data_IF_846220179298
#
_entry.id   IF_846220179298
#
_cell.length_a   1.000
_cell.length_b   1.000
_cell.length_c   1.000
_cell.angle_alpha   90.00
_cell.angle_beta   90.00
_cell.angle_gamma   90.00
#
_symmetry.space_group_name_H-M   'P 1'
#
loop_
_entity.id
_entity.type
_entity.pdbx_description
1 polymer ?
#
# COMPACT_ATOMS: atom_id res chain seq x y z
N UNK A 1 18.90 -1.00 -9.58
CA UNK A 1 18.75 0.39 -9.00
C UNK A 1 18.44 0.01 -7.69
N UNK A 2 18.92 0.74 -6.47
CA UNK A 2 18.66 0.22 -4.96
C UNK A 2 17.35 0.34 -4.63
N UNK A 3 16.74 -0.19 -3.95
CA UNK A 3 15.09 0.17 -3.06
C UNK A 3 15.50 1.67 -2.28
N UNK A 4 14.97 2.40 -2.65
CA UNK A 4 14.76 3.71 -1.90
C UNK A 4 13.27 3.88 -1.13
N UNK A 5 12.18 2.91 -1.33
CA UNK A 5 11.14 3.48 -1.55
C UNK A 5 10.45 2.22 -0.34
N UNK A 6 9.97 2.66 0.44
CA UNK A 6 8.96 1.00 1.27
C UNK A 6 7.20 1.47 0.65
N UNK A 7 6.58 1.01 0.49
CA UNK A 7 5.21 0.64 -0.19
C UNK A 7 4.30 -0.11 0.92
N UNK A 8 3.43 0.08 1.91
CA UNK A 8 3.06 -0.69 2.56
C UNK A 8 1.49 -1.34 1.66
N UNK A 9 1.31 -2.47 1.39
CA UNK A 9 0.19 -3.29 1.15
C UNK A 9 -0.66 -4.20 1.48
N UNK A 10 -1.86 -3.51 1.58
CA UNK A 10 -3.01 -4.57 2.62
C UNK A 10 -4.24 -5.08 1.77
N UNK A 11 -3.38 -4.68 0.43
CA UNK A 11 -4.94 -5.82 -1.26
C UNK A 11 -4.15 -6.37 -1.85
N UNK A 12 -4.70 -6.30 -3.40
CA UNK A 12 -4.34 -7.52 -4.10
C UNK A 12 -2.87 -7.04 -4.73
N UNK A 13 -2.02 -5.78 -4.90
CA UNK A 13 -0.14 -5.97 -4.63
C UNK A 13 0.51 -7.00 -4.15
N UNK A 14 -0.20 -7.43 -2.95
CA UNK A 14 -0.20 -9.21 -2.39
C UNK A 14 0.14 -10.15 -2.87
N UNK A 15 -0.53 -10.55 -3.60
CA UNK A 15 -0.29 -11.46 -5.01
C UNK A 15 0.52 -11.57 -6.04
N UNK A 16 1.39 -12.94 -6.23
CA UNK A 16 2.46 -12.67 -7.15
C UNK A 16 1.87 -12.26 -8.76
N UNK A 17 0.89 -12.73 -9.23
CA UNK A 17 0.57 -12.75 -10.33
C UNK A 17 0.59 -11.04 -10.87
N UNK A 18 0.47 -10.20 -9.66
CA UNK A 18 -0.31 -8.74 -9.92
C UNK A 18 1.39 -8.12 -9.87
N UNK A 19 2.04 -8.53 -9.42
CA UNK A 19 3.51 -8.15 -8.87
C UNK A 19 4.33 -8.58 -10.08
N UNK A 20 4.03 -9.68 -10.55
CA UNK A 20 4.95 -10.26 -12.00
C UNK A 20 4.52 -9.15 -13.00
N UNK A 21 2.80 -8.99 -13.21
CA UNK A 21 2.70 -8.20 -14.07
C UNK A 21 3.03 -6.89 -14.21
N UNK A 22 2.83 -5.80 -13.03
CA UNK A 22 3.21 -4.46 -12.89
C UNK A 22 4.96 -4.64 -12.91
N UNK A 23 5.53 -5.02 -12.38
CA UNK A 23 7.01 -5.47 -11.76
C UNK A 23 8.08 -6.03 -12.50
N UNK A 24 7.51 -6.87 -13.12
CA UNK A 24 8.17 -7.73 -13.79
C UNK A 24 8.63 -8.73 -13.45
N UNK A 25 8.87 -8.57 -11.73
CA UNK A 25 9.58 -9.25 -10.61
C UNK A 25 8.66 -9.71 -9.74
N UNK A 26 9.02 -10.54 -8.81
CA UNK A 26 8.29 -10.21 -7.10
C UNK A 26 8.83 -9.59 -6.36
N UNK A 27 8.24 -8.59 -5.42
CA UNK A 27 8.92 -7.52 -4.85
C UNK A 27 9.12 -8.35 -2.78
N UNK A 28 11.00 -7.74 -2.77
CA UNK A 28 10.94 -8.11 -1.65
C UNK A 28 10.11 -7.84 -0.59
N UNK A 29 9.62 -7.97 0.67
CA UNK A 29 8.46 -7.46 1.22
C UNK A 29 8.45 -7.98 2.83
N UNK A 30 8.05 -7.90 4.06
CA UNK A 30 8.21 -7.93 5.30
C UNK A 30 6.79 -7.80 5.90
N UNK A 31 6.38 -8.84 6.64
CA UNK A 31 4.74 -8.47 6.97
C UNK A 31 5.51 -6.97 8.11
N UNK A 32 4.25 -6.25 8.26
CA UNK A 32 4.00 -5.11 8.64
C UNK A 32 2.87 -4.40 9.11
N UNK A 33 2.51 -3.41 10.31
CA UNK A 33 1.40 -3.17 10.55
C UNK A 33 1.37 -1.74 10.75
N UNK A 34 -0.18 -1.16 10.23
CA UNK A 34 -0.30 -0.03 10.00
C UNK A 34 -0.80 0.74 11.05
N UNK A 35 -0.65 1.16 12.15
CA UNK A 35 -1.27 1.33 13.39
C UNK A 35 -2.05 2.65 12.90
N UNK A 36 -3.49 2.71 13.99
CA UNK A 36 -4.11 3.83 14.15
C UNK A 36 -5.38 4.06 12.62
N UNK A 37 -5.24 2.61 12.07
CA UNK A 37 -6.33 2.83 10.73
C UNK A 37 -6.84 1.49 10.90
N UNK A 38 -8.14 2.12 10.24
CA UNK A 38 -9.19 0.14 9.93
C UNK A 38 -9.36 0.33 8.28
N UNK A 39 -9.76 -0.64 8.20
CA UNK A 39 -10.42 -0.82 7.09
C UNK A 39 -11.98 -0.76 6.82
N UNK A 40 -12.94 0.22 6.34
CA UNK A 40 -13.98 0.66 6.66
C UNK A 40 -14.80 -0.46 5.83
N UNK A 41 -16.16 -0.98 6.81
CA UNK A 41 -17.10 -1.55 6.25
C UNK A 41 -17.80 -1.38 4.80
N UNK A 42 -17.35 -0.04 4.40
CA UNK A 42 -17.93 0.35 3.21
C UNK A 42 -16.74 -0.04 1.79
N UNK A 43 -16.95 -0.57 0.97
CA UNK A 43 -16.00 -1.16 -0.48
C UNK A 43 -15.99 0.43 -1.23
N UNK A 44 -15.08 0.43 -1.53
CA UNK A 44 -15.00 1.56 -3.39
C UNK A 44 -15.33 0.77 -4.53
N UNK A 45 -16.40 1.34 -5.09
CA UNK A 45 -17.11 0.25 -6.03
C UNK A 45 -17.28 -1.22 -5.76
N UNK A 46 -17.93 -1.29 -4.59
CA UNK A 46 -18.34 -2.49 -4.13
C UNK A 46 -16.72 -3.30 -4.01
N UNK A 47 -15.74 -3.34 -4.21
CA UNK A 47 -15.09 -3.94 -4.57
C UNK A 47 -13.56 -3.98 -3.53
N UNK A 48 -12.95 -2.73 -3.62
CA UNK A 48 -11.81 -2.17 -3.18
C UNK A 48 -11.85 -1.74 -1.33
N UNK A 49 -11.32 -2.50 -0.27
CA UNK A 49 -10.50 -2.02 0.88
C UNK A 49 -10.87 -0.51 0.81
N UNK A 50 -11.64 0.50 1.99
CA UNK A 50 -10.63 1.88 1.69
C UNK A 50 -10.30 2.01 3.75
N UNK A 51 -9.51 2.43 3.37
CA UNK A 51 -8.50 3.12 4.54
C UNK A 51 -9.01 4.32 5.29
N UNK A 52 -9.49 4.16 6.55
CA UNK A 52 -9.79 4.97 7.39
C UNK A 52 -9.42 5.25 9.21
N UNK A 53 -8.83 6.40 9.07
CA UNK A 53 -8.16 6.61 10.11
C UNK A 53 -9.35 6.21 11.02
N UNK A 54 -8.69 5.52 12.25
CA UNK A 54 -9.19 4.40 13.59
C UNK A 54 -8.35 4.51 14.82
N UNK A 55 -8.47 5.46 15.93
CA UNK A 55 -7.37 5.17 16.84
C UNK A 55 -7.29 3.73 17.70
N UNK A 56 -6.00 3.07 18.10
CA UNK A 56 -6.38 1.73 18.52
C UNK A 56 -6.72 0.75 18.00
N UNK A 57 -7.29 0.84 16.41
CA UNK A 57 -6.55 -0.15 15.32
C UNK A 57 -5.69 -0.63 14.32
N UNK A 58 -5.69 -1.61 14.08
CA UNK A 58 -4.59 -1.58 13.21
C UNK A 58 -4.70 -2.45 12.29
N UNK A 59 -3.84 -2.02 10.73
CA UNK A 59 -4.17 -2.75 9.43
C UNK A 59 -2.43 -3.82 9.83
N UNK A 60 -2.70 -5.46 9.29
CA UNK A 60 -1.66 -6.13 8.76
C UNK A 60 -1.73 -5.56 7.50
N UNK A 61 -0.29 -5.87 7.14
CA UNK A 61 -0.04 -6.13 5.33
C UNK A 61 1.50 -6.14 5.57
N UNK A 62 2.12 -6.17 4.29
CA UNK A 62 3.30 -6.75 3.71
C UNK A 62 4.19 -5.06 3.35
N UNK A 63 4.99 -4.56 3.81
CA UNK A 63 5.82 -3.52 3.32
C UNK A 63 6.83 -3.76 2.77
N UNK A 64 6.81 -3.83 1.07
CA UNK A 64 7.64 -4.56 -0.12
C UNK A 64 8.68 -2.86 -0.47
N UNK A 65 9.80 -3.29 -0.87
CA UNK A 65 10.86 -2.85 -0.78
C UNK A 65 11.09 -2.48 -2.70
N UNK A 66 10.91 -1.11 -3.15
CA UNK A 66 10.82 -0.61 -4.41
C UNK A 66 12.05 0.27 -4.86
N UNK A 67 11.99 0.67 -6.34
CA UNK A 67 12.64 1.88 -6.46
C UNK A 67 11.57 3.20 -6.84
N UNK A 68 12.56 3.82 -7.87
CA UNK A 68 11.63 5.03 -8.13
C UNK A 68 11.00 4.96 -9.30
N UNK A 69 11.45 3.98 -9.90
CA UNK A 69 10.38 4.30 -11.11
C UNK A 69 9.42 2.99 -10.93
N UNK A 70 9.64 1.61 -10.02
CA UNK A 70 8.68 0.89 -9.66
C UNK A 70 7.31 1.63 -8.77
N UNK A 71 7.64 3.27 -7.63
CA UNK A 71 7.41 3.36 -7.03
C UNK A 71 5.89 4.39 -8.44
N UNK A 72 6.44 5.01 -9.33
CA UNK A 72 5.58 5.23 -10.58
C UNK A 72 5.08 4.07 -10.88
N UNK A 73 5.23 3.07 -11.46
CA UNK A 73 3.99 1.70 -12.04
C UNK A 73 3.28 1.25 -10.75
N UNK A 74 3.38 1.51 -9.22
CA UNK A 74 2.82 1.72 -8.27
C UNK A 74 1.62 2.55 -8.55
N UNK A 75 1.80 4.32 -8.80
CA UNK A 75 0.89 4.77 -9.14
C UNK A 75 0.33 4.85 -10.11
N UNK A 76 0.29 4.07 -11.32
CA UNK A 76 -0.53 4.15 -12.75
C UNK A 76 -1.40 3.10 -12.35
N UNK A 77 -0.81 1.71 -11.30
CA UNK A 77 -1.76 0.64 -10.99
C UNK A 77 -2.92 1.04 -10.22
N UNK A 78 -2.61 1.95 -8.89
CA UNK A 78 -3.74 2.36 -8.16
C UNK A 78 -4.59 3.32 -8.91
N UNK A 79 -3.92 4.26 -9.85
CA UNK A 79 -5.07 4.94 -10.92
C UNK A 79 -5.56 5.89 -10.24
N UNK A 80 -6.32 6.76 -10.64
CA UNK A 80 -6.40 8.30 -10.01
C UNK A 80 -7.16 8.78 -8.91
N UNK A 81 -8.05 7.65 -8.64
CA UNK A 81 -9.11 7.76 -7.62
C UNK A 81 -8.11 7.45 -5.69
N UNK A 82 -6.70 7.52 -5.78
CA UNK A 82 -5.83 6.84 -4.74
C UNK A 82 -4.98 7.88 -4.83
N UNK A 83 -4.38 8.39 -3.78
CA UNK A 83 -2.94 9.34 -3.53
C UNK A 83 -2.66 8.59 -2.46
N UNK A 84 -1.08 8.79 -2.63
CA UNK A 84 -0.05 8.15 -1.87
C UNK A 84 0.21 8.82 -0.71
N UNK A 85 0.12 8.74 0.31
CA UNK A 85 0.61 8.99 1.92
C UNK A 85 1.66 8.73 2.43
N UNK A 86 2.86 8.96 2.57
CA UNK A 86 3.66 8.88 3.50
C UNK A 86 3.26 8.78 4.61
N UNK A 87 3.51 7.45 5.43
CA UNK A 87 2.64 7.15 7.00
C UNK A 87 3.96 6.07 7.77
N UNK A 88 4.10 6.65 9.28
CA UNK A 88 4.68 5.62 9.70
C UNK A 88 3.96 4.01 9.90
N UNK A 89 5.14 3.05 9.77
CA UNK A 89 4.51 1.84 10.38
C UNK A 89 4.70 1.64 11.97
N UNK A 90 4.41 0.55 12.64
CA UNK A 90 4.38 0.15 13.66
C UNK A 90 6.03 0.14 14.22
N UNK A 91 6.80 -0.45 13.48
CA UNK A 91 8.12 -0.34 13.74
C UNK A 91 9.06 0.65 13.54
N UNK A 92 8.06 2.33 13.15
CA UNK A 92 8.87 3.18 13.35
C UNK A 92 9.21 3.96 11.55
N UNK A 93 9.58 2.96 11.12
CA UNK A 93 10.12 3.00 9.32
C UNK A 93 8.98 3.69 8.55
N UNK A 94 8.53 5.00 7.49
CA UNK A 94 7.83 5.26 6.67
C UNK A 94 7.79 4.70 5.69
N UNK A 95 6.65 4.13 4.98
CA UNK A 95 6.23 3.20 3.86
C UNK A 95 5.14 4.54 2.93
N UNK A 96 4.70 4.62 1.55
CA UNK A 96 4.15 4.46 1.19
C UNK A 96 2.56 4.18 1.44
N UNK A 97 1.66 4.76 1.42
CA UNK A 97 0.41 3.86 1.17
C UNK A 97 -1.03 4.88 0.35
N UNK A 98 -1.37 4.20 -0.18
CA UNK A 98 -2.06 4.96 -1.32
C UNK A 98 -3.41 4.43 0.01
N UNK A 99 -4.21 5.99 -0.28
CA UNK A 99 -5.87 5.86 0.49
C UNK A 99 -6.55 6.87 -0.85
N UNK A 100 -7.63 6.50 -0.44
CA UNK A 100 -9.17 7.07 -1.61
C UNK A 100 -8.48 8.23 -1.21
N UNK A 101 -8.44 8.76 -3.07
CA UNK A 101 -8.82 10.50 -2.60
C UNK A 101 -10.19 10.93 -1.73
N UNK A 102 -10.21 12.11 -0.73
CA UNK A 102 -11.66 12.78 -0.52
C UNK A 102 -12.07 13.63 -2.03
N UNK A 103 -13.43 13.11 -2.20
CA UNK A 103 -14.08 13.67 -2.47
C UNK A 103 -14.28 15.47 -2.87
#
# INVERSE_FOLDING_TARGET
>A
MNPTHLIFSYGTLQEPKVQIAIYERLLQGHKAILPNYTLANKKMYGQYPVVIPNSGLCIAGVAYEINEAELALTDAYEGPDYTRSLLPLANGKKAWVYLEKPQ
#
